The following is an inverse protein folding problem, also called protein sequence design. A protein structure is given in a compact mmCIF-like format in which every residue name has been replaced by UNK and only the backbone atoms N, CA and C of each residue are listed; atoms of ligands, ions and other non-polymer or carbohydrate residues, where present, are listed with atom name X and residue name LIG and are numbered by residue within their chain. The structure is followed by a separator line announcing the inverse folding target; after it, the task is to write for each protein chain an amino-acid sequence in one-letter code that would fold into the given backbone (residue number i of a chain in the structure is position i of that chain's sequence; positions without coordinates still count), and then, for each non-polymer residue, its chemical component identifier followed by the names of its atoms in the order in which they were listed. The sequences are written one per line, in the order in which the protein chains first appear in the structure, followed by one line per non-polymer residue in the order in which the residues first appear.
data_IF_635403492932
#
_entry.id   IF_635403492932
#
_cell.length_a   1.000
_cell.length_b   1.000
_cell.length_c   1.000
_cell.angle_alpha   90.00
_cell.angle_beta   90.00
_cell.angle_gamma   90.00
#
_symmetry.space_group_name_H-M   'P 1'
#
loop_
_entity.id
_entity.type
_entity.pdbx_description
1 polymer ?
#
# COMPACT_ATOMS: atom_id res chain seq x y z
N UNK A 1 -12.78 17.10 -1.45
CA UNK A 1 -13.37 16.32 -0.51
C UNK A 1 -13.41 16.32 0.50
N UNK A 2 -13.83 15.71 2.27
CA UNK A 2 -13.48 15.76 3.46
C UNK A 2 -13.18 14.79 3.93
N UNK A 3 -12.39 14.41 5.00
CA UNK A 3 -11.96 12.88 5.99
C UNK A 3 -13.18 12.54 6.06
N UNK A 4 -13.17 11.46 6.45
CA UNK A 4 -13.97 10.70 6.65
C UNK A 4 -13.40 9.91 8.25
N UNK A 5 -14.28 9.06 8.40
CA UNK A 5 -13.90 8.68 9.98
C UNK A 5 -12.75 7.51 10.19
N UNK A 6 -12.80 7.23 8.99
CA UNK A 6 -11.31 5.92 9.33
C UNK A 6 -9.82 7.04 9.00
N UNK A 7 -10.43 8.35 8.13
CA UNK A 7 -9.02 9.17 8.38
C UNK A 7 -8.76 10.07 9.65
N UNK A 8 -9.96 10.44 10.04
CA UNK A 8 -9.69 10.93 11.78
C UNK A 8 -9.74 9.66 12.66
N UNK A 9 -9.63 8.52 12.36
CA UNK A 9 -9.61 7.58 13.39
C UNK A 9 -7.81 7.61 13.73
N UNK A 10 -7.28 7.27 12.17
CA UNK A 10 -5.63 7.25 12.31
C UNK A 10 -5.59 8.74 12.88
N UNK A 11 -5.61 9.49 12.35
CA UNK A 11 -4.80 10.68 12.76
C UNK A 11 -5.07 10.99 14.72
N UNK A 12 -6.01 10.29 14.81
CA UNK A 12 -6.31 10.63 16.57
C UNK A 12 -5.81 9.41 17.07
N UNK A 13 -5.38 8.14 16.61
CA UNK A 13 -4.33 7.30 17.43
C UNK A 13 -3.44 7.51 17.52
N UNK A 14 -2.53 8.44 16.42
CA UNK A 14 -0.96 8.72 15.99
C UNK A 14 -0.36 10.26 17.23
N UNK A 15 -1.76 10.87 17.58
CA UNK A 15 -1.35 11.79 18.03
C UNK A 15 -1.62 12.36 19.46
N UNK A 16 -2.75 10.72 19.47
CA UNK A 16 -2.93 10.44 20.98
C UNK A 16 -3.85 11.86 21.61
N UNK A 17 -4.67 11.76 22.44
CA UNK A 17 -5.29 12.73 23.17
C UNK A 17 -5.34 13.34 24.45
N UNK A 18 -4.90 14.69 24.88
CA UNK A 18 -4.41 14.90 25.75
C UNK A 18 -5.54 16.23 26.41
N UNK A 19 -6.25 15.45 27.48
CA UNK A 19 -7.57 16.68 28.01
C UNK A 19 -6.64 17.60 28.77
N UNK A 20 -5.71 18.18 29.07
CA UNK A 20 -5.19 19.26 30.13
C UNK A 20 -4.17 19.66 29.06
N UNK A 21 -3.79 21.03 28.74
CA UNK A 21 -2.78 21.72 28.27
C UNK A 21 -1.62 21.14 29.07
N UNK A 22 -0.29 20.83 27.75
CA UNK A 22 0.83 20.24 28.17
C UNK A 22 1.79 21.11 27.10
N UNK A 23 3.51 21.32 27.69
CA UNK A 23 4.66 21.44 27.20
C UNK A 23 4.89 19.91 26.79
N UNK A 24 5.49 20.10 25.45
CA UNK A 24 6.29 18.33 25.48
C UNK A 24 7.61 18.80 25.67
N UNK A 25 7.87 20.49 25.33
CA UNK A 25 9.69 20.75 26.01
C UNK A 25 9.14 22.05 26.63
N UNK A 26 9.86 22.74 27.71
CA UNK A 26 9.88 23.88 28.07
C UNK A 26 9.48 24.93 27.20
N UNK A 27 10.77 24.96 25.76
CA UNK A 27 10.64 25.83 25.06
C UNK A 27 9.16 25.99 23.88
N UNK A 28 8.35 24.83 24.01
CA UNK A 28 7.25 24.57 22.87
C UNK A 28 6.16 25.19 23.16
N UNK A 29 5.01 25.79 22.38
CA UNK A 29 4.08 26.04 22.67
C UNK A 29 3.19 25.16 23.46
N UNK A 30 2.19 25.89 24.18
CA UNK A 30 1.17 24.99 25.29
C UNK A 30 0.57 24.03 23.57
N UNK A 31 0.11 23.09 23.80
CA UNK A 31 -0.61 21.89 23.23
C UNK A 31 -1.67 21.11 23.97
N UNK A 32 -2.94 20.99 23.34
CA UNK A 32 -3.42 20.41 24.17
C UNK A 32 -4.66 19.49 23.23
N UNK A 33 -5.57 18.61 23.70
CA UNK A 33 -6.39 17.44 22.60
C UNK A 33 -5.10 16.67 21.78
N UNK A 34 -5.42 16.38 20.34
CA UNK A 34 -5.19 16.05 19.29
C UNK A 34 -3.56 17.02 18.66
N UNK A 35 -2.96 17.08 19.42
CA UNK A 35 -1.80 18.43 19.23
C UNK A 35 -2.10 19.86 18.76
N UNK A 36 -3.39 20.34 19.10
CA UNK A 36 -3.74 21.63 18.87
C UNK A 36 -2.41 22.99 19.61
N UNK A 37 -2.29 23.53 19.25
CA UNK A 37 -0.95 24.96 19.59
C UNK A 37 -1.65 25.77 19.51
N UNK A 38 -2.57 26.51 18.73
CA UNK A 38 -3.36 28.02 18.66
C UNK A 38 -3.62 28.47 19.81
N UNK A 39 -3.51 29.57 20.17
CA UNK A 39 -4.46 30.05 21.08
C UNK A 39 -4.71 28.87 22.06
N UNK A 40 -3.76 28.07 22.27
CA UNK A 40 -3.83 27.21 23.75
C UNK A 40 -3.08 27.74 25.27
N UNK A 41 -3.65 27.75 26.50
CA UNK A 41 -2.74 28.58 27.79
C UNK A 41 -2.90 27.86 28.74
N UNK A 42 -1.79 27.88 29.62
CA UNK A 42 -1.72 26.74 30.96
C UNK A 42 -3.05 26.95 31.74
N UNK A 43 -3.60 25.73 32.13
CA UNK A 43 -4.74 25.42 32.55
C UNK A 43 -5.84 25.17 31.76
N UNK A 44 -5.77 25.48 30.40
CA UNK A 44 -7.04 24.94 29.79
C UNK A 44 -6.91 23.36 29.57
N UNK A 45 -8.25 23.33 29.67
CA UNK A 45 -9.12 21.53 29.61
C UNK A 45 -10.00 21.88 28.51
N UNK A 46 -9.50 20.04 27.83
CA UNK A 46 -10.36 19.98 26.63
C UNK A 46 -11.44 18.76 27.13
N UNK A 47 -12.32 18.57 26.11
CA UNK A 47 -12.96 17.36 26.27
C UNK A 47 -13.07 16.45 24.90
N UNK A 48 -12.54 15.26 24.88
CA UNK A 48 -12.84 14.47 23.81
C UNK A 48 -13.63 15.30 22.47
N UNK A 49 -14.64 15.53 22.79
CA UNK A 49 -15.47 15.53 21.36
C UNK A 49 -15.50 17.22 21.37
N UNK A 50 -14.89 18.25 22.19
CA UNK A 50 -14.35 19.97 21.97
C UNK A 50 -12.83 19.29 21.24
N UNK A 51 -11.91 18.57 21.30
CA UNK A 51 -10.94 18.01 20.78
C UNK A 51 -11.09 17.45 19.59
N UNK A 52 -11.95 16.64 18.85
CA UNK A 52 -12.41 16.11 17.66
C UNK A 52 -13.02 17.27 16.91
N UNK A 53 -13.86 18.08 17.12
CA UNK A 53 -14.35 19.59 16.50
C UNK A 53 -13.17 20.54 16.36
N UNK A 54 -12.36 20.52 17.09
CA UNK A 54 -11.07 21.53 16.64
C UNK A 54 -10.29 20.56 15.92
N UNK A 55 -10.23 19.40 16.18
CA UNK A 55 -9.24 18.89 15.05
C UNK A 55 -9.60 18.76 13.46
N UNK A 56 -11.00 18.62 13.29
CA UNK A 56 -11.50 19.06 12.24
C UNK A 56 -11.70 20.35 11.80
N UNK A 57 -11.76 21.15 12.52
CA UNK A 57 -11.89 22.95 11.59
C UNK A 57 -10.13 22.72 11.44
N UNK A 58 -9.27 22.11 12.10
CA UNK A 58 -7.76 22.41 11.78
C UNK A 58 -7.70 21.88 10.24
N UNK A 59 -8.20 20.17 10.17
CA UNK A 59 -8.10 19.62 9.33
C UNK A 59 -8.62 20.22 7.22
N UNK A 60 -9.20 21.53 7.69
CA UNK A 60 -10.10 21.92 6.70
C UNK A 60 -8.39 22.39 5.84
N UNK A 61 -7.52 23.47 6.06
CA UNK A 61 -6.50 23.34 5.62
C UNK A 61 -5.71 22.61 4.49
N UNK A 62 -5.82 21.13 5.54
CA UNK A 62 -4.80 20.27 4.88
C UNK A 62 -5.78 19.82 3.67
N UNK A 63 -6.84 19.40 3.76
CA UNK A 63 -8.15 18.63 3.09
C UNK A 63 -7.95 19.57 2.23
N UNK A 64 -8.02 20.92 1.99
CA UNK A 64 -8.12 21.61 0.57
C UNK A 64 -6.77 21.60 0.00
N UNK A 65 -5.90 21.44 1.04
CA UNK A 65 -3.96 21.46 0.44
C UNK A 65 -3.94 19.70 -0.61
N UNK A 66 -4.43 19.09 0.05
CA UNK A 66 -4.80 17.58 -0.15
C UNK A 66 -5.44 17.64 -1.83
N UNK A 67 -6.73 18.26 -1.89
CA UNK A 67 -7.77 18.29 -2.78
C UNK A 67 -6.62 19.19 -4.08
N UNK A 68 -6.16 20.06 -3.73
CA UNK A 68 -4.89 20.98 -4.81
C UNK A 68 -3.76 20.02 -5.42
N UNK A 69 -3.18 19.13 -4.31
CA UNK A 69 -1.88 18.51 -5.02
C UNK A 69 -2.22 17.37 -5.74
N UNK A 70 -3.17 16.65 -5.65
CA UNK A 70 -4.05 15.41 -5.94
C UNK A 70 -4.63 15.92 -7.74
N UNK A 71 -5.42 17.56 -7.43
CA UNK A 71 -5.94 17.87 -9.03
C UNK A 71 -7.72 17.29 -8.79
N UNK A 72 -8.03 16.75 -7.63
CA UNK A 72 -9.25 16.17 -6.91
C UNK A 72 -9.08 14.82 -7.51
N UNK A 73 -8.28 14.11 -8.02
CA UNK A 73 -8.79 12.34 -8.27
C UNK A 73 -8.13 11.62 -7.54
N UNK A 74 -8.06 11.77 -6.27
CA UNK A 74 -8.35 11.20 -4.79
C UNK A 74 -9.95 10.17 -4.27
N UNK A 75 -9.45 9.23 -4.57
CA UNK A 75 -10.78 7.83 -3.84
C UNK A 75 -10.60 8.58 -2.03
N UNK A 76 -12.40 8.21 -1.52
CA UNK A 76 -12.21 8.35 -0.41
C UNK A 76 -10.82 7.89 0.57
N UNK A 77 -10.41 6.52 0.38
CA UNK A 77 -9.45 5.76 1.37
C UNK A 77 -7.83 7.08 1.06
N UNK A 78 -7.45 7.31 0.01
CA UNK A 78 -6.78 7.95 -0.44
C UNK A 78 -6.56 9.54 -0.17
N UNK A 79 -8.03 10.13 -0.05
CA UNK A 79 -7.84 11.50 0.54
C UNK A 79 -7.51 11.09 1.74
N UNK A 80 -8.05 10.11 2.61
CA UNK A 80 -8.00 10.60 3.83
C UNK A 80 -6.71 10.27 4.32
N UNK A 81 -5.75 8.87 3.73
CA UNK A 81 -4.46 8.86 3.83
C UNK A 81 -3.36 9.70 3.61
N UNK A 82 -4.19 10.48 2.32
CA UNK A 82 -2.96 11.99 2.33
C UNK A 82 -3.56 12.90 3.25
N UNK A 83 -4.53 13.38 3.95
CA UNK A 83 -4.66 14.16 4.85
C UNK A 83 -4.10 14.09 6.05
N UNK A 84 -4.46 12.73 6.55
CA UNK A 84 -2.99 12.47 7.73
C UNK A 84 -1.84 12.56 7.47
N UNK A 85 -1.00 11.73 6.52
CA UNK A 85 0.19 12.09 5.95
C UNK A 85 0.65 13.90 6.12
N UNK A 86 -0.23 14.79 5.24
CA UNK A 86 -0.18 16.36 5.03
C UNK A 86 -0.09 16.70 6.76
N UNK A 87 -1.06 16.12 7.63
CA UNK A 87 -1.18 16.48 9.31
C UNK A 87 0.11 16.42 9.52
N UNK A 88 0.59 15.36 9.51
CA UNK A 88 2.25 15.43 10.08
C UNK A 88 3.14 15.83 9.68
N UNK A 89 3.76 15.54 8.14
CA UNK A 89 4.50 16.14 7.46
C UNK A 89 4.35 17.56 6.92
N UNK A 90 3.30 18.23 7.09
CA UNK A 90 2.89 19.61 6.74
C UNK A 90 2.71 19.80 5.34
N UNK A 91 1.72 20.56 5.05
CA UNK A 91 1.49 20.94 3.66
C UNK A 91 2.58 20.98 2.49
N UNK A 92 3.82 21.86 2.77
CA UNK A 92 4.52 22.14 1.93
C UNK A 92 5.30 20.38 1.79
N UNK A 93 5.96 19.64 2.55
CA UNK A 93 6.51 18.26 2.85
C UNK A 93 5.74 17.34 1.86
N UNK A 94 4.00 17.04 2.52
CA UNK A 94 3.34 16.53 1.42
C UNK A 94 3.48 16.63 0.48
N UNK A 95 3.50 18.42 -0.20
CA UNK A 95 2.86 18.69 -2.01
C UNK A 95 3.95 18.14 -2.78
N UNK A 96 5.32 18.40 -2.22
CA UNK A 96 6.61 17.98 -2.64
C UNK A 96 7.47 16.68 -2.72
N UNK A 97 6.01 15.47 -2.11
CA UNK A 97 6.42 14.76 -2.16
C UNK A 97 6.70 13.72 -2.93
N UNK A 98 7.06 12.32 -2.86
CA UNK A 98 7.37 11.21 -4.08
C UNK A 98 5.67 10.54 -4.09
N UNK A 99 5.29 11.16 -2.76
CA UNK A 99 3.62 10.21 -2.32
C UNK A 99 2.62 10.61 -3.39
N UNK A 100 2.76 12.59 -4.04
CA UNK A 100 2.00 12.87 -4.68
C UNK A 100 2.11 12.72 -5.54
N UNK A 101 3.92 12.73 -6.55
CA UNK A 101 4.03 12.89 -8.08
C UNK A 101 3.84 11.10 -8.60
N UNK A 102 3.66 10.12 -7.28
CA UNK A 102 3.68 9.02 -7.64
C UNK A 102 1.81 8.94 -8.11
N UNK A 103 1.24 9.48 -6.80
CA UNK A 103 -0.26 9.55 -6.99
C UNK A 103 -0.55 10.23 -8.26
N UNK A 104 -0.03 11.33 -8.52
CA UNK A 104 -0.64 12.11 -10.13
C UNK A 104 -0.32 11.69 -11.07
N UNK A 105 0.48 10.42 -11.24
CA UNK A 105 0.92 9.81 -12.61
C UNK A 105 0.26 8.37 -12.54
N UNK A 106 -0.78 8.31 -11.21
CA UNK A 106 -1.65 7.16 -11.20
C UNK A 106 -1.10 5.75 -10.79
N UNK A 107 0.38 5.99 -10.71
CA UNK A 107 0.57 4.70 -9.50
C UNK A 107 0.83 4.67 -7.84
N UNK A 108 -0.68 4.42 -7.93
CA UNK A 108 -0.92 4.17 -7.04
C UNK A 108 -0.45 3.57 -5.73
N UNK A 109 0.17 2.03 -6.38
CA UNK A 109 1.21 1.42 -5.41
C UNK A 109 2.38 2.09 -5.44
N UNK A 110 3.07 2.47 -6.25
CA UNK A 110 4.34 2.97 -5.84
C UNK A 110 4.30 4.55 -4.66
N UNK A 111 2.72 5.20 -4.87
CA UNK A 111 2.35 6.32 -4.00
C UNK A 111 2.56 6.02 -2.72
N UNK A 112 1.90 4.74 -2.50
CA UNK A 112 1.82 3.58 -1.21
C UNK A 112 3.34 3.43 -0.85
N UNK A 113 4.20 3.02 -1.22
CA UNK A 113 5.74 2.56 -0.57
C UNK A 113 6.53 3.96 -0.56
N UNK A 114 5.72 5.24 -1.13
CA UNK A 114 6.64 6.41 -0.73
C UNK A 114 6.22 6.77 0.27
N UNK A 115 4.93 6.34 1.25
CA UNK A 115 4.92 6.63 2.38
C UNK A 115 6.24 6.49 2.98
N UNK A 116 6.68 5.38 2.94
CA UNK A 116 7.86 4.89 3.77
C UNK A 116 9.14 5.15 4.00
N UNK A 117 9.04 6.55 2.73
CA UNK A 117 10.42 7.37 2.72
C UNK A 117 9.95 8.46 3.77
N UNK A 118 9.37 8.75 4.84
CA UNK A 118 8.44 9.60 5.52
C UNK A 118 8.76 9.12 7.00
N UNK A 119 9.28 8.74 6.94
CA UNK A 119 10.02 7.49 8.32
C UNK A 119 11.22 8.25 9.11
N UNK A 120 11.52 9.17 8.76
CA UNK A 120 12.66 9.90 9.52
C UNK A 120 12.92 11.05 10.57
N UNK A 121 13.32 11.52 11.44
CA UNK A 121 13.41 12.80 12.52
C UNK A 121 14.66 13.20 12.86
N UNK A 122 14.91 14.18 12.40
CA UNK A 122 16.57 14.61 12.85
C UNK A 122 17.66 13.43 12.02
N UNK A 123 17.18 12.93 11.17
CA UNK A 123 18.41 12.41 10.22
C UNK A 123 17.86 11.00 10.17
N UNK A 124 17.97 9.85 11.73
CA UNK A 124 17.19 9.43 12.40
C UNK A 124 15.81 8.28 11.93
N UNK A 125 15.77 7.17 11.44
CA UNK A 125 14.43 6.51 11.53
C UNK A 125 14.06 6.45 13.06
N UNK A 126 12.34 6.75 12.57
CA UNK A 126 11.89 6.68 14.08
C UNK A 126 10.98 5.41 14.04
N UNK A 127 10.66 4.21 15.06
CA UNK A 127 9.82 2.91 14.34
C UNK A 127 8.07 3.98 14.72
N UNK A 128 7.85 5.21 15.59
CA UNK A 128 6.63 5.82 15.30
C UNK A 128 6.14 6.00 13.87
N UNK A 129 6.85 6.52 13.71
CA UNK A 129 6.91 7.09 11.95
C UNK A 129 6.63 5.88 11.32
N UNK A 130 7.51 5.46 11.22
CA UNK A 130 7.43 4.08 10.34
C UNK A 130 6.32 3.22 10.35
N UNK A 131 5.64 3.23 11.60
CA UNK A 131 4.18 2.64 11.79
C UNK A 131 2.77 3.40 11.63
N UNK A 132 3.42 4.87 11.82
CA UNK A 132 1.78 5.90 11.06
C UNK A 132 2.29 5.77 9.32
N UNK A 133 3.51 5.73 8.50
CA UNK A 133 3.48 5.82 7.48
C UNK A 133 2.96 4.16 7.05
N UNK A 134 3.14 2.71 7.72
CA UNK A 134 2.34 1.84 7.26
C UNK A 134 1.00 1.96 7.49
N UNK A 135 0.28 2.53 8.53
CA UNK A 135 -0.95 2.36 8.20
C UNK A 135 -1.62 3.26 7.93
N UNK A 136 -1.04 4.17 7.16
CA UNK A 136 -1.32 5.62 5.96
C UNK A 136 -1.31 4.49 4.86
N UNK A 137 -0.67 4.36 4.20
CA UNK A 137 0.01 2.78 3.44
C UNK A 137 -1.24 1.98 2.83
N UNK A 138 -1.64 1.58 4.24
CA UNK A 138 -2.72 0.46 3.67
C UNK A 138 -4.06 1.42 3.67
N UNK A 139 -4.67 2.23 4.47
CA UNK A 139 -5.65 2.86 3.84
C UNK A 139 -5.69 3.94 2.78
N UNK A 140 -4.54 4.20 2.49
CA UNK A 140 -4.43 4.53 1.21
C UNK A 140 -4.85 3.74 -0.08
N UNK A 141 -4.55 2.55 0.48
CA UNK A 141 -5.04 1.21 -0.47
C UNK A 141 -6.55 0.43 -0.93
N UNK A 142 -6.86 1.01 0.44
CA UNK A 142 -8.22 0.17 1.16
C UNK A 142 -9.07 0.48 -0.57
N UNK A 143 -9.63 -0.59 -0.69
CA UNK A 143 -10.71 -0.15 -2.11
C UNK A 143 -11.80 0.84 -1.67
N UNK A 144 -12.28 1.68 -2.56
CA UNK A 144 -13.58 2.45 -2.25
C UNK A 144 -14.44 1.55 -2.51
N UNK A 145 -15.55 1.10 -1.55
CA UNK A 145 -16.31 0.59 -1.35
C UNK A 145 -17.66 1.52 -1.93
N UNK A 146 -17.52 1.62 -3.51
CA UNK A 146 -18.38 2.57 -4.32
C UNK A 146 -20.49 1.46 -3.98
N UNK A 147 -20.88 1.74 -2.63
CA UNK A 147 -22.01 1.59 -3.20
C UNK A 147 -23.11 2.09 -4.07
N UNK A 148 -22.68 1.28 -5.32
CA UNK A 148 -23.80 1.56 -6.66
C UNK A 148 -24.81 0.50 -5.75
N UNK A 149 -26.00 1.86 -5.69
CA UNK A 149 -27.35 0.79 -5.57
C UNK A 149 -27.67 -0.45 -6.14
N UNK A 150 -27.84 -1.36 -5.62
CA UNK A 150 -28.43 -2.64 -6.50
C UNK A 150 -29.76 -2.11 -6.94
N UNK A 151 -29.66 -2.94 -8.15
CA UNK A 151 -30.72 -2.31 -9.16
C UNK A 151 -32.00 -2.67 -8.33
N UNK A 152 -32.41 -1.78 -8.45
CA UNK A 152 -33.51 -1.83 -7.16
C UNK A 152 -34.29 -2.19 -7.94
N UNK A 153 -35.23 -3.49 -7.16
CA UNK A 153 -36.31 -4.45 -7.39
C UNK A 153 -37.00 -4.40 -8.51
N UNK A 154 -36.94 -3.78 -10.08
CA UNK A 154 -37.80 -4.31 -10.95
C UNK A 154 -37.01 -5.70 -11.81
N UNK A 155 -35.41 -5.28 -12.05
CA UNK A 155 -34.80 -6.53 -12.52
C UNK A 155 -34.99 -8.10 -11.84
N UNK A 156 -35.16 -7.92 -10.17
CA UNK A 156 -35.35 -9.21 -9.42
C UNK A 156 -37.08 -9.85 -10.17
N UNK A 157 -37.37 -8.50 -10.30
CA UNK A 157 -39.31 -8.89 -10.49
C UNK A 157 -39.39 -9.48 -12.00
N UNK A 158 -39.11 -9.12 -12.89
CA UNK A 158 -38.24 -9.59 -13.84
C UNK A 158 -38.05 -10.69 -14.29
N UNK A 159 -36.39 -11.50 -13.33
CA UNK A 159 -36.15 -12.64 -13.67
C UNK A 159 -36.86 -13.46 -12.52
N UNK A 160 -37.33 -12.91 -11.38
CA UNK A 160 -38.70 -14.43 -11.04
C UNK A 160 -39.21 -14.56 -11.67
N UNK A 161 -39.77 -14.05 -12.76
CA UNK A 161 -41.24 -14.31 -13.13
C UNK A 161 -41.34 -15.70 -14.80
N UNK A 162 -39.43 -15.30 -14.70
CA UNK A 162 -39.05 -16.39 -15.59
C UNK A 162 -38.79 -17.96 -15.47
N UNK A 163 -38.59 -18.13 -14.32
CA UNK A 163 -38.29 -19.10 -13.44
C UNK A 163 -39.59 -19.92 -12.67
N UNK A 164 -40.52 -20.01 -13.20
CA UNK A 164 -41.06 -21.61 -12.82
C UNK A 164 -41.00 -22.84 -13.24
N UNK A 165 -40.21 -23.56 -11.89
CA UNK A 165 -39.36 -24.53 -11.74
C UNK A 165 -39.95 -25.60 -12.30
N UNK A 166 -39.44 -26.35 -13.35
CA UNK A 166 -40.07 -27.55 -13.67
C UNK A 166 -40.06 -28.84 -12.50
N UNK A 167 -42.01 -28.90 -12.26
CA UNK A 167 -41.92 -29.69 -11.14
C UNK A 167 -41.57 -30.92 -11.44
N UNK A 168 -40.85 -31.43 -12.17
CA UNK A 168 -40.77 -33.27 -12.96
C UNK A 168 -39.10 -33.86 -12.06
N UNK A 169 -39.20 -34.14 -10.98
CA UNK A 169 -38.46 -35.08 -10.61
C UNK A 169 -37.56 -35.96 -11.50
N UNK A 170 -36.15 -35.52 -12.39
CA UNK A 170 -35.95 -36.81 -13.47
C UNK A 170 -35.04 -37.74 -12.42
N UNK A 171 -35.22 -38.86 -13.07
CA UNK A 171 -34.71 -40.10 -12.15
C UNK A 171 -32.78 -40.00 -12.41
N UNK A 172 -32.28 -40.27 -10.73
CA UNK A 172 -30.98 -40.10 -10.59
C UNK A 172 -30.29 -40.72 -11.93
N UNK A 173 -29.22 -40.26 -12.19
CA UNK A 173 -28.17 -40.95 -13.41
C UNK A 173 -27.41 -41.91 -12.31
N UNK A 174 -27.10 -43.20 -12.63
CA UNK A 174 -26.40 -44.45 -12.39
C UNK A 174 -24.36 -43.71 -12.51
N UNK A 175 -24.00 -44.32 -11.28
CA UNK A 175 -22.39 -43.71 -11.25
C UNK A 175 -21.57 -44.12 -11.82
N UNK A 176 -22.13 -45.42 -13.17
CA UNK A 176 -20.94 -45.82 -14.08
C UNK A 176 -21.01 -44.90 -15.14
N UNK A 177 -21.13 -43.43 -15.79
CA UNK A 177 -21.27 -42.25 -16.13
C UNK A 177 -20.62 -41.68 -15.39
N UNK A 178 -19.90 -41.09 -14.93
CA UNK A 178 -18.86 -40.29 -14.01
C UNK A 178 -17.68 -40.21 -15.19
N UNK A 179 -17.26 -38.74 -15.38
CA UNK A 179 -16.59 -38.50 -16.64
C UNK A 179 -14.91 -38.07 -15.62
N UNK A 180 -15.14 -38.27 -14.17
CA UNK A 180 -13.83 -38.40 -13.19
C UNK A 180 -13.01 -39.54 -13.36
N UNK A 181 -13.80 -40.80 -13.53
CA UNK A 181 -13.64 -42.19 -14.38
C UNK A 181 -12.27 -42.39 -15.39
N UNK A 182 -12.06 -41.52 -16.70
CA UNK A 182 -11.50 -41.55 -17.82
C UNK A 182 -9.97 -40.56 -17.18
N UNK A 183 -9.80 -40.30 -16.23
CA UNK A 183 -8.60 -39.17 -16.65
C UNK A 183 -7.38 -40.13 -15.10
N UNK A 184 -7.74 -41.11 -14.78
CA UNK A 184 -6.75 -41.94 -14.06
C UNK A 184 -6.05 -42.82 -14.67
N UNK A 185 -6.06 -43.28 -15.97
CA UNK A 185 -5.10 -43.87 -16.61
C UNK A 185 -3.79 -43.61 -17.42
N UNK A 186 -3.27 -42.88 -17.40
CA UNK A 186 -2.23 -42.11 -18.29
C UNK A 186 -0.84 -41.69 -17.76
N UNK A 187 -0.96 -41.36 -16.02
CA UNK A 187 0.66 -41.24 -15.57
C UNK A 187 1.28 -42.54 -14.55
N UNK A 188 1.12 -43.66 -15.49
CA UNK A 188 1.90 -44.51 -14.90
C UNK A 188 3.32 -45.59 -15.27
N UNK A 189 3.35 -44.79 -16.39
CA UNK A 189 4.39 -45.59 -17.09
C UNK A 189 5.54 -44.57 -17.73
N UNK A 190 7.04 -45.33 -17.68
CA UNK A 190 8.46 -44.29 -18.19
C UNK A 190 8.85 -43.09 -18.15
N UNK A 191 9.15 -42.94 -16.55
CA UNK A 191 10.04 -41.94 -16.08
C UNK A 191 10.68 -42.25 -15.07
N UNK A 192 11.35 -42.94 -14.39
CA UNK A 192 11.53 -44.27 -13.01
C UNK A 192 12.96 -44.27 -13.66
N UNK A 193 13.63 -44.78 -14.48
CA UNK A 193 15.31 -44.78 -14.88
C UNK A 193 16.19 -43.81 -15.42
N UNK A 194 15.93 -42.80 -15.62
CA UNK A 194 17.02 -41.81 -16.10
C UNK A 194 17.57 -40.93 -15.20
N UNK A 195 17.07 -40.71 -14.26
CA UNK A 195 17.46 -39.33 -13.41
C UNK A 195 18.52 -39.83 -12.39
N UNK A 196 19.00 -40.83 -12.11
CA UNK A 196 20.49 -41.29 -11.17
C UNK A 196 21.34 -41.40 -11.75
N UNK A 197 21.54 -41.24 -13.03
CA UNK A 197 23.08 -41.24 -13.76
C UNK A 197 23.61 -39.61 -14.51
N UNK A 198 22.64 -38.97 -14.70
CA UNK A 198 22.85 -37.60 -14.71
C UNK A 198 23.20 -36.53 -13.90
N UNK A 199 22.78 -36.81 -12.86
CA UNK A 199 22.74 -35.82 -11.74
C UNK A 199 24.26 -36.16 -11.06
N UNK A 200 25.27 -36.98 -11.52
CA UNK A 200 26.62 -37.45 -10.72
C UNK A 200 27.30 -36.92 -11.60
N UNK A 201 27.24 -36.88 -13.03
CA UNK A 201 28.24 -35.78 -13.97
C UNK A 201 27.98 -34.32 -13.92
N UNK A 202 26.85 -34.00 -13.49
CA UNK A 202 27.12 -32.21 -13.53
C UNK A 202 27.61 -31.56 -12.13
N UNK A 203 27.48 -32.46 -11.14
CA UNK A 203 28.05 -32.27 -10.03
C UNK A 203 29.44 -32.01 -9.94
N UNK A 204 30.28 -33.21 -11.10
CA UNK A 204 31.78 -33.41 -11.30
C UNK A 204 32.02 -32.55 -12.18
N UNK A 205 31.80 -31.95 -13.04
CA UNK A 205 32.08 -30.64 -14.00
C UNK A 205 31.33 -29.41 -13.46
N UNK A 206 30.80 -28.87 -12.31
CA UNK A 206 30.78 -28.05 -11.76
C UNK A 206 32.04 -27.66 -10.85
N UNK A 207 32.63 -28.74 -10.18
CA UNK A 207 33.86 -28.63 -9.26
C UNK A 207 35.19 -28.58 -10.25
N UNK A 208 35.09 -29.05 -11.29
CA UNK A 208 36.37 -28.68 -12.62
C UNK A 208 36.20 -27.09 -12.93
N UNK A 209 35.04 -26.77 -13.24
CA UNK A 209 34.98 -25.65 -13.45
C UNK A 209 34.88 -24.52 -13.04
N UNK A 210 34.62 -24.96 -11.09
CA UNK A 210 35.30 -23.58 -10.39
C UNK A 210 36.86 -23.78 -10.16
N UNK A 211 37.82 -24.58 -10.43
CA UNK A 211 38.94 -24.65 -9.81
C UNK A 211 39.65 -23.91 -11.16
N UNK A 212 39.45 -24.14 -12.49
CA UNK A 212 39.92 -23.12 -13.22
C UNK A 212 39.66 -21.19 -13.48
N UNK A 213 38.89 -21.15 -12.51
CA UNK A 213 38.78 -19.83 -12.30
C UNK A 213 38.99 -19.36 -10.59
N UNK A 214 39.31 -19.93 -9.88
CA UNK A 214 39.03 -20.15 -8.45
C UNK A 214 39.72 -18.61 -7.51
N UNK A 215 40.62 -17.83 -8.81
CA UNK A 215 41.37 -16.53 -8.62
C UNK A 215 40.32 -15.38 -9.06
N UNK A 216 40.11 -15.48 -10.31
CA UNK A 216 39.15 -14.73 -10.74
C UNK A 216 38.24 -14.52 -10.79
N UNK A 217 37.45 -15.01 -10.83
CA UNK A 217 35.85 -15.59 -10.56
C UNK A 217 35.10 -14.05 -10.07
N UNK A 218 35.64 -14.21 -8.56
CA UNK A 218 35.42 -13.14 -7.75
C UNK A 218 35.37 -11.50 -8.28
N UNK A 219 36.64 -11.53 -8.94
CA UNK A 219 37.07 -9.85 -9.50
C UNK A 219 36.09 -9.35 -10.60
N UNK A 220 36.08 -10.44 -11.77
CA UNK A 220 35.42 -10.55 -12.76
C UNK A 220 33.45 -10.50 -12.17
N UNK A 221 32.94 -11.44 -11.43
CA UNK A 221 31.52 -10.92 -10.77
C UNK A 221 31.69 -9.24 -10.36
N UNK A 222 32.47 -8.92 -9.10
CA UNK A 222 33.12 -7.64 -8.78
C UNK A 222 32.66 -6.55 -10.05
N UNK A 223 33.39 -7.19 -10.94
CA UNK A 223 33.15 -6.09 -12.08
C UNK A 223 32.06 -5.78 -13.00
N UNK A 224 31.65 -7.36 -12.95
CA UNK A 224 30.02 -7.68 -13.67
C UNK A 224 29.21 -6.61 -12.60
N UNK A 225 29.07 -7.15 -11.41
CA UNK A 225 28.09 -6.21 -10.85
C UNK A 225 27.98 -4.84 -10.62
N UNK A 226 29.31 -4.35 -10.59
CA UNK A 226 29.81 -2.43 -11.02
C UNK A 226 29.49 -2.09 -12.31
N UNK A 227 29.68 -3.01 -13.03
CA UNK A 227 29.20 -2.84 -14.77
C UNK A 227 27.48 -2.10 -14.42
N UNK A 228 26.46 -3.40 -14.41
CA UNK A 228 25.56 -3.81 -14.10
C UNK A 228 24.77 -2.17 -12.76
N UNK A 229 25.23 -2.07 -12.43
CA UNK A 229 24.82 -0.66 -11.17
C UNK A 229 25.29 0.87 -12.07
N UNK A 230 26.06 0.66 -12.85
CA UNK A 230 26.83 1.72 -13.95
C UNK A 230 25.46 1.89 -14.99
N UNK A 231 25.18 0.72 -15.61
CA UNK A 231 24.11 0.62 -16.65
C UNK A 231 22.83 0.79 -16.05
N UNK A 232 22.47 0.70 -14.64
CA UNK A 232 21.01 0.62 -14.00
C UNK A 232 20.95 2.32 -13.69
N UNK A 233 22.23 3.36 -13.61
CA UNK A 233 22.49 4.44 -13.29
C UNK A 233 22.30 5.41 -14.39
N UNK A 234 22.99 4.61 -15.64
CA UNK A 234 22.97 5.09 -17.06
C UNK A 234 21.44 5.59 -17.49
N UNK A 235 20.95 4.33 -17.36
CA UNK A 235 19.21 3.92 -18.12
C UNK A 235 18.43 4.94 -17.32
N UNK A 236 18.48 5.35 -16.01
CA UNK A 236 18.19 6.29 -15.08
C UNK A 236 18.80 7.56 -15.59
N UNK A 237 19.29 7.64 -15.67
CA UNK A 237 20.19 9.24 -16.24
C UNK A 237 19.71 9.36 -18.22
N UNK A 238 19.45 8.50 -18.87
CA UNK A 238 19.22 8.18 -20.09
C UNK A 238 17.09 8.69 -19.75
N UNK A 239 16.83 7.79 -19.40
CA UNK A 239 15.26 7.88 -18.77
C UNK A 239 14.86 9.43 -18.60
N UNK A 240 15.46 10.17 -17.76
CA UNK A 240 15.21 11.36 -17.66
C UNK A 240 16.05 12.64 -18.62
N UNK A 241 16.57 12.48 -19.03
CA UNK A 241 16.99 13.06 -20.36
C UNK A 241 16.01 12.97 -21.62
N UNK A 242 15.49 12.12 -22.04
CA UNK A 242 14.88 12.34 -23.25
C UNK A 242 13.49 12.23 -22.92
N UNK A 243 12.82 12.55 -21.61
CA UNK A 243 11.66 12.83 -21.65
C UNK A 243 10.60 11.48 -21.84
N UNK A 244 9.33 11.44 -20.71
CA UNK A 244 8.74 10.28 -21.36
C UNK A 244 7.68 10.49 -22.44
N UNK A 245 8.24 9.90 -23.53
CA UNK A 245 7.05 9.67 -24.51
C UNK A 245 6.69 8.58 -24.25
#
# INVERSE_FOLDING_TARGET
MKISSAGLSIIKEFEGFRAEAYKPIPSDPWTIGYGTTRGVKPGDVMTRSEAERRLRHELVEYERAVERATGGNATQPQFDALVSFAYNVGVKGMAGSTVIKRHNAGDHQAAARAFGLWNKAGGKVWPGLTRRRAAEAALYLTPEIVSTPLPVAEEVREAAAADEMPRAVEPERSLAESQINRAGVIAGGTAAVATVAETARTVADVKTSTDMLGEWLVPILLVAVVALCGYIVWQRCKQRAQGWS
#
